data_IF_466721760401
#
_entry.id   IF_466721760401
#
_cell.length_a   1.000
_cell.length_b   1.000
_cell.length_c   1.000
_cell.angle_alpha   90.00
_cell.angle_beta   90.00
_cell.angle_gamma   90.00
#
_symmetry.space_group_name_H-M   'P 1'
#
loop_
_entity.id
_entity.type
_entity.pdbx_description
1 polymer ?
#
# COMPACT_ATOMS: atom_id res chain seq x y z
N UNK A 1 7.18 -17.17 -24.09
CA UNK A 1 7.86 -18.30 -23.07
C UNK A 1 8.29 -17.31 -21.59
N UNK A 2 7.88 -17.87 -20.62
CA UNK A 2 7.79 -17.57 -19.20
C UNK A 2 9.26 -17.19 -18.90
N UNK A 3 9.63 -15.94 -18.72
CA UNK A 3 11.18 -15.61 -17.92
C UNK A 3 10.75 -15.87 -16.15
N UNK A 4 12.27 -16.13 -16.29
CA UNK A 4 12.36 -16.41 -14.50
C UNK A 4 12.47 -15.19 -13.69
N UNK A 5 12.23 -14.11 -14.69
CA UNK A 5 12.23 -12.95 -13.63
C UNK A 5 10.58 -12.62 -13.59
N UNK A 6 9.48 -13.07 -14.25
CA UNK A 6 8.36 -13.24 -14.03
C UNK A 6 7.74 -14.26 -13.37
N UNK A 7 8.72 -15.44 -12.83
CA UNK A 7 8.16 -15.94 -12.01
C UNK A 7 8.66 -15.75 -10.97
N UNK A 8 9.60 -15.42 -10.77
CA UNK A 8 9.97 -14.56 -9.56
C UNK A 8 9.17 -13.27 -9.13
N UNK A 9 8.97 -12.93 -9.65
CA UNK A 9 7.80 -11.33 -9.73
C UNK A 9 6.43 -11.80 -9.47
N UNK A 10 6.26 -12.76 -9.88
CA UNK A 10 4.83 -13.69 -9.57
C UNK A 10 4.70 -14.40 -8.06
N UNK A 11 6.12 -14.89 -8.05
CA UNK A 11 6.17 -15.82 -6.62
C UNK A 11 6.08 -14.46 -5.23
N UNK A 12 6.59 -13.80 -5.40
CA UNK A 12 7.23 -12.35 -4.43
C UNK A 12 5.99 -11.79 -4.39
N UNK A 13 5.28 -11.77 -5.38
CA UNK A 13 4.10 -10.76 -5.30
C UNK A 13 2.52 -11.22 -5.22
N UNK A 14 2.75 -12.83 -4.89
CA UNK A 14 1.95 -14.17 -5.18
C UNK A 14 1.10 -13.37 -5.93
N UNK A 15 0.67 -12.73 -6.81
CA UNK A 15 0.00 -12.73 -8.07
C UNK A 15 -0.35 -13.62 -9.11
N UNK A 16 -0.95 -14.64 -8.78
CA UNK A 16 -1.50 -15.45 -10.02
C UNK A 16 -1.86 -14.75 -11.51
N UNK A 17 -1.10 -14.27 -12.26
CA UNK A 17 -1.52 -14.00 -13.69
C UNK A 17 -2.79 -15.78 -14.30
N UNK A 18 -3.98 -14.90 -13.88
CA UNK A 18 -4.70 -16.22 -15.08
C UNK A 18 -4.55 -15.80 -16.14
N UNK A 19 -3.93 -16.42 -16.81
CA UNK A 19 -3.68 -16.88 -18.32
C UNK A 19 -5.02 -17.19 -18.61
N UNK A 20 -5.11 -16.51 -19.78
CA UNK A 20 -6.46 -16.60 -20.95
C UNK A 20 -6.46 -18.05 -21.07
N UNK A 21 -7.05 -18.92 -20.45
CA UNK A 21 -6.80 -20.32 -21.09
C UNK A 21 -7.62 -20.18 -22.69
N UNK A 22 -6.93 -20.64 -23.63
CA UNK A 22 -7.68 -20.75 -24.52
C UNK A 22 -8.67 -22.14 -24.65
N UNK A 23 -9.90 -21.71 -24.54
CA UNK A 23 -10.56 -23.08 -24.29
C UNK A 23 -10.72 -24.15 -25.59
N UNK A 24 -10.10 -25.60 -25.47
CA UNK A 24 -10.18 -25.92 -26.36
C UNK A 24 -11.78 -26.65 -26.15
N UNK A 25 -12.78 -26.13 -27.22
CA UNK A 25 -14.28 -26.82 -27.45
C UNK A 25 -14.06 -28.14 -27.72
N UNK A 26 -14.43 -28.82 -27.15
CA UNK A 26 -15.41 -30.10 -27.27
C UNK A 26 -15.65 -31.51 -26.33
N UNK A 27 -16.65 -31.38 -25.96
CA UNK A 27 -17.64 -32.92 -26.04
C UNK A 27 -17.30 -33.52 -24.36
N UNK A 28 -18.32 -33.98 -23.58
CA UNK A 28 -18.93 -34.36 -22.68
C UNK A 28 -18.17 -35.73 -21.66
N UNK A 29 -18.53 -36.07 -20.71
CA UNK A 29 -18.88 -36.83 -19.62
C UNK A 29 -17.49 -37.39 -18.99
N UNK A 30 -18.06 -38.11 -17.78
CA UNK A 30 -17.51 -38.86 -16.60
C UNK A 30 -16.69 -37.95 -15.45
N UNK A 31 -17.80 -37.77 -14.61
CA UNK A 31 -17.47 -38.10 -13.16
C UNK A 31 -15.77 -38.33 -13.30
N UNK A 32 -15.06 -37.05 -12.61
CA UNK A 32 -13.93 -37.41 -11.27
C UNK A 32 -14.01 -36.31 -10.08
N UNK A 33 -14.15 -36.67 -9.09
CA UNK A 33 -13.50 -36.05 -7.56
C UNK A 33 -12.53 -35.05 -7.95
N UNK A 34 -12.53 -33.50 -8.12
CA UNK A 34 -11.33 -33.21 -7.99
C UNK A 34 -12.24 -32.10 -6.27
N UNK A 35 -11.10 -32.75 -5.28
CA UNK A 35 -11.43 -32.04 -4.31
C UNK A 35 -10.49 -30.53 -4.44
N UNK A 36 -11.06 -29.68 -4.62
CA UNK A 36 -10.70 -28.54 -4.27
C UNK A 36 -10.12 -27.98 -3.46
N UNK A 37 -8.57 -27.65 -3.81
CA UNK A 37 -7.78 -27.67 -2.89
C UNK A 37 -7.68 -25.73 -2.79
N UNK A 38 -8.81 -25.54 -2.17
CA UNK A 38 -8.87 -24.61 -1.73
C UNK A 38 -7.77 -24.47 -0.92
N UNK A 39 -6.47 -23.60 -1.41
CA UNK A 39 -5.54 -22.75 -0.81
C UNK A 39 -6.47 -21.74 0.19
N UNK A 40 -6.59 -22.24 1.39
CA UNK A 40 -7.26 -21.04 2.14
C UNK A 40 -5.72 -20.29 2.51
N UNK A 41 -5.98 -19.29 1.74
CA UNK A 41 -5.25 -18.13 2.27
C UNK A 41 -5.53 -17.53 2.99
N UNK A 42 -4.72 -17.36 4.10
CA UNK A 42 -5.54 -16.69 5.67
C UNK A 42 -6.16 -15.20 5.44
N UNK A 43 -7.22 -14.76 5.83
CA UNK A 43 -7.92 -13.80 5.75
C UNK A 43 -6.57 -12.64 5.88
N UNK A 44 -5.76 -12.98 6.97
CA UNK A 44 -5.37 -12.11 7.61
C UNK A 44 -3.32 -11.86 6.71
N UNK A 45 -3.28 -12.74 5.34
CA UNK A 45 -2.50 -12.17 4.50
C UNK A 45 -3.10 -11.60 3.29
N UNK A 46 -4.69 -11.64 3.05
CA UNK A 46 -4.72 -10.51 2.34
C UNK A 46 -5.29 -9.24 2.88
N UNK A 47 -5.42 -9.31 4.25
CA UNK A 47 -5.40 -8.10 4.40
C UNK A 47 -4.22 -7.17 5.30
N UNK A 48 -3.32 -7.68 5.33
CA UNK A 48 -1.97 -7.21 5.48
C UNK A 48 -1.48 -6.72 4.12
N UNK A 49 -1.87 -7.64 2.66
CA UNK A 49 -1.53 -7.21 1.64
C UNK A 49 -2.11 -6.10 1.05
N UNK A 50 -3.47 -5.93 1.78
CA UNK A 50 -3.86 -4.79 1.13
C UNK A 50 -3.74 -3.42 1.88
N UNK A 51 -3.17 -3.85 3.31
CA UNK A 51 -2.60 -2.18 3.66
C UNK A 51 -1.38 -1.69 3.56
N UNK A 52 -1.01 -2.90 3.03
CA UNK A 52 0.48 -2.45 1.98
C UNK A 52 0.27 -1.37 1.14
N UNK A 53 -0.98 -2.30 0.48
CA UNK A 53 -1.10 -1.62 -1.06
C UNK A 53 -1.68 -0.12 -1.05
N UNK A 54 -2.61 -0.45 -0.10
CA UNK A 54 -3.26 0.96 0.64
C UNK A 54 -1.80 2.05 0.66
N UNK A 55 -1.03 1.48 1.92
CA UNK A 55 0.20 2.45 2.47
C UNK A 55 0.47 3.22 0.96
N UNK A 56 0.98 2.77 -0.15
CA UNK A 56 1.96 2.78 -1.71
C UNK A 56 1.17 3.77 -2.20
N UNK A 57 -0.41 3.57 -2.10
CA UNK A 57 -1.16 4.62 -3.05
C UNK A 57 -1.40 5.97 -2.33
N UNK A 58 -0.94 5.75 -1.15
CA UNK A 58 -1.28 6.98 -0.37
C UNK A 58 0.05 7.52 -0.65
N UNK A 59 1.00 6.91 -0.48
CA UNK A 59 2.56 7.39 -0.69
C UNK A 59 1.91 8.30 -2.34
N UNK A 60 1.70 7.47 -3.48
CA UNK A 60 2.00 7.94 -4.54
C UNK A 60 0.74 9.21 -5.03
N UNK A 61 -0.40 9.04 -3.89
CA UNK A 61 -1.05 10.45 -4.07
C UNK A 61 -0.59 11.73 -3.26
N UNK A 62 0.60 11.40 -2.09
CA UNK A 62 1.18 12.35 -1.61
C UNK A 62 1.87 13.48 -2.59
N UNK A 63 3.22 12.60 -3.52
CA UNK A 63 3.47 12.70 -4.61
C UNK A 63 3.44 13.65 -5.94
N UNK A 64 1.77 13.42 -6.13
CA UNK A 64 1.22 13.34 -7.45
C UNK A 64 0.09 14.73 -7.00
N UNK A 65 -0.55 14.62 -5.99
CA UNK A 65 -1.46 15.94 -6.11
C UNK A 65 -0.73 16.91 -5.32
N UNK A 66 -1.07 18.00 -6.22
CA UNK A 66 -0.53 19.63 -5.59
C UNK A 66 -0.89 19.99 -4.40
N UNK A 67 -2.19 19.54 -3.76
CA UNK A 67 -2.88 19.84 -2.34
C UNK A 67 -3.44 17.92 -1.85
N UNK A 68 -2.77 17.63 -1.07
CA UNK A 68 -2.84 16.37 -0.54
C UNK A 68 -3.40 16.78 0.77
N UNK A 69 -4.33 15.87 1.08
CA UNK A 69 -5.18 16.04 2.53
C UNK A 69 -4.48 14.57 3.78
N UNK A 70 -3.41 14.10 3.08
CA UNK A 70 -2.81 13.09 3.73
C UNK A 70 -1.21 14.09 4.27
N UNK A 71 -1.19 13.50 6.24
CA UNK A 71 -0.40 14.28 6.26
C UNK A 71 1.30 13.10 5.82
N UNK A 72 1.90 13.94 5.15
CA UNK A 72 3.22 12.73 4.79
C UNK A 72 4.20 11.94 5.88
N UNK A 73 4.13 13.15 6.64
CA UNK A 73 5.11 12.96 8.26
C UNK A 73 3.81 11.31 9.00
N UNK A 74 3.18 11.78 9.08
CA UNK A 74 2.11 10.71 9.78
C UNK A 74 2.26 9.58 8.67
N UNK A 75 2.33 9.47 7.10
CA UNK A 75 2.42 8.42 6.21
C UNK A 75 3.78 7.60 6.73
N UNK A 76 4.60 8.57 6.58
CA UNK A 76 5.98 8.01 6.67
C UNK A 76 6.40 6.84 8.41
N UNK A 77 5.72 7.07 9.17
CA UNK A 77 5.76 7.01 10.85
C UNK A 77 5.30 5.86 11.14
N UNK A 78 6.41 4.48 11.09
CA UNK A 78 6.04 3.59 10.82
C UNK A 78 5.76 3.04 12.60
N UNK A 79 5.55 3.52 13.20
CA UNK A 79 5.00 3.22 14.71
C UNK A 79 3.63 3.53 14.98
N UNK A 80 3.16 4.47 14.26
CA UNK A 80 1.72 4.64 14.42
C UNK A 80 1.19 3.85 13.50
N UNK A 81 -0.28 3.27 13.86
CA UNK A 81 -0.89 2.26 13.62
C UNK A 81 -1.80 2.75 12.04
N UNK A 82 -2.13 1.70 11.25
CA UNK A 82 -2.50 1.98 9.94
C UNK A 82 -3.36 3.58 9.35
N UNK A 83 -4.52 3.13 9.73
CA UNK A 83 -5.71 4.17 10.25
C UNK A 83 -4.90 5.79 10.35
N UNK A 84 -3.76 6.01 11.28
CA UNK A 84 -3.74 7.44 11.81
C UNK A 84 -2.63 7.48 10.67
N UNK A 85 -1.83 6.05 10.14
CA UNK A 85 -0.86 6.94 8.94
C UNK A 85 -1.36 7.46 8.31
N UNK A 86 -2.73 6.69 6.96
CA UNK A 86 -3.18 7.41 6.12
C UNK A 86 -4.72 7.79 6.27
N UNK A 87 -4.55 8.62 7.10
CA UNK A 87 -5.93 9.79 7.86
C UNK A 87 -5.79 10.64 6.63
N UNK A 88 -6.86 11.08 6.25
CA UNK A 88 -7.16 12.26 5.38
C UNK A 88 -8.13 13.12 5.93
N UNK A 89 -7.48 14.02 5.82
CA UNK A 89 -8.13 15.34 6.29
C UNK A 89 -9.38 15.75 5.45
N UNK A 90 -10.28 16.76 6.44
CA UNK A 90 -11.48 16.72 5.54
C UNK A 90 -10.63 18.42 4.35
N UNK A 91 -10.03 18.69 5.05
CA UNK A 91 -9.10 20.40 4.01
C UNK A 91 -7.74 20.24 4.04
N UNK A 92 -7.31 20.81 3.14
CA UNK A 92 -5.54 21.31 3.49
C UNK A 92 -5.34 21.82 4.44
N UNK A 93 -6.28 22.82 4.90
CA UNK A 93 -6.02 23.67 6.10
C UNK A 93 -6.03 23.19 7.06
N UNK A 94 -7.04 22.10 7.43
CA UNK A 94 -6.69 20.94 8.36
C UNK A 94 -5.59 20.27 8.79
N UNK A 95 -5.32 19.63 7.42
CA UNK A 95 -4.00 18.75 7.52
C UNK A 95 -2.50 20.35 7.95
N UNK A 96 -3.02 21.50 7.60
CA UNK A 96 -1.69 22.52 7.90
C UNK A 96 -1.76 22.71 9.15
N UNK A 97 -3.19 22.85 9.90
CA UNK A 97 -2.99 22.91 11.38
C UNK A 97 -2.94 21.88 12.15
N UNK A 98 -2.73 20.54 11.78
CA UNK A 98 -2.28 19.58 12.05
C UNK A 98 -0.38 19.50 12.56
N UNK A 99 -0.16 19.76 11.05
CA UNK A 99 1.12 19.76 10.74
C UNK A 99 1.69 20.96 12.10
N UNK A 100 1.48 21.59 12.39
CA UNK A 100 1.74 22.92 12.88
C UNK A 100 1.13 22.30 14.60
N UNK A 101 0.61 21.92 14.80
CA UNK A 101 0.60 21.44 15.96
C UNK A 101 0.72 20.17 16.62
N UNK A 102 1.40 19.39 16.00
CA UNK A 102 2.07 17.85 16.19
C UNK A 102 3.24 17.63 15.75
N UNK A 103 3.72 18.26 14.77
CA UNK A 103 5.31 18.01 14.27
C UNK A 103 5.79 19.02 14.32
N UNK A 104 5.25 20.37 14.45
CA UNK A 104 5.92 21.56 14.33
C UNK A 104 6.23 22.21 15.88
N UNK A 105 5.41 22.19 16.72
CA UNK A 105 4.69 22.11 18.30
C UNK A 105 6.14 22.14 19.12
N UNK A 106 6.76 20.98 18.82
CA UNK A 106 7.98 20.76 19.75
C UNK A 106 9.32 20.69 19.03
N UNK A 107 9.63 21.24 18.35
CA UNK A 107 10.39 21.24 17.59
C UNK A 107 11.48 22.42 18.00
N UNK A 108 12.87 22.33 18.39
CA UNK A 108 13.91 22.91 18.19
C UNK A 108 14.44 23.49 17.83
N UNK A 109 15.17 24.12 17.53
CA UNK A 109 15.79 25.18 16.77
C UNK A 109 16.55 24.78 16.38
N UNK A 110 17.19 23.11 16.28
CA UNK A 110 18.60 22.43 15.91
C UNK A 110 17.91 21.26 15.15
N UNK A 111 16.68 20.35 15.94
CA UNK A 111 16.03 19.60 15.47
C UNK A 111 15.85 19.52 13.80
N UNK A 112 15.80 18.04 13.48
CA UNK A 112 15.66 18.21 11.87
C UNK A 112 14.42 16.96 11.89
N UNK A 113 13.63 17.77 11.07
CA UNK A 113 12.46 16.81 10.67
C UNK A 113 12.80 16.28 9.12
N UNK A 114 12.92 14.70 9.22
CA UNK A 114 13.17 14.03 7.90
C UNK A 114 12.10 13.42 7.75
N UNK A 115 11.11 13.69 6.08
CA UNK A 115 10.08 12.92 6.08
C UNK A 115 10.76 11.84 5.34
N UNK A 116 10.36 10.56 6.03
CA UNK A 116 10.73 9.10 5.91
C UNK A 116 10.14 8.89 4.20
N UNK A 117 8.99 9.40 4.12
CA UNK A 117 8.35 9.36 2.70
C UNK A 117 9.03 9.64 1.45
N UNK A 118 9.70 11.22 1.50
CA UNK A 118 10.32 11.87 0.49
C UNK A 118 12.31 11.65 0.85
N UNK A 119 12.15 11.56 1.71
CA UNK A 119 13.82 10.99 1.95
C UNK A 119 14.46 12.98 2.25
N UNK A 120 13.59 13.76 2.49
CA UNK A 120 14.22 15.25 2.48
C UNK A 120 14.06 15.53 3.98
N UNK A 121 15.07 16.44 4.33
CA UNK A 121 15.02 17.45 5.67
C UNK A 121 13.89 18.68 5.13
N UNK A 122 12.98 18.81 6.04
CA UNK A 122 11.97 19.67 5.98
C UNK A 122 12.59 20.37 6.81
N UNK A 123 12.42 22.21 6.32
CA UNK A 123 12.97 23.28 6.76
C UNK A 123 11.79 23.82 8.05
N UNK A 124 11.92 24.12 9.35
CA UNK A 124 10.87 24.73 9.88
C UNK A 124 11.01 25.97 10.47
#
# INVERSE_FOLDING_TARGET
RRNAAIDAIATYCHFQEKSATALPRKKSSTRRTSSMLSKKISPQLTATQAKKQALSDAILLVFTEKRTTTCFLCLGEQSLLFEKRTYKFTSPGDLTKHFKWKHLANIRERDRLECKVYRIEIQH
#
